data_IF_776516137640
#
_entry.id   IF_776516137640
#
_cell.length_a   1.000
_cell.length_b   1.000
_cell.length_c   1.000
_cell.angle_alpha   90.00
_cell.angle_beta   90.00
_cell.angle_gamma   90.00
#
_symmetry.space_group_name_H-M   'P 1'
#
loop_
_entity.id
_entity.type
_entity.pdbx_description
1 polymer ?
#
# COMPACT_ATOMS: atom_id res chain seq x y z
N UNK A 1 16.76 6.21 11.47
CA UNK A 1 17.73 6.95 10.76
C UNK A 1 16.31 7.69 9.56
N UNK A 2 16.03 8.96 9.50
CA UNK A 2 15.71 10.07 8.36
C UNK A 2 16.83 10.26 6.97
N UNK A 3 15.88 9.68 5.71
CA UNK A 3 16.91 9.68 4.87
C UNK A 3 16.27 10.91 4.46
N UNK A 4 17.51 12.12 4.26
CA UNK A 4 17.40 13.06 3.79
C UNK A 4 16.56 13.40 2.23
N UNK A 5 15.72 13.77 2.05
CA UNK A 5 15.19 13.82 0.90
C UNK A 5 13.92 13.33 1.01
N UNK A 6 12.72 13.82 -0.19
CA UNK A 6 11.78 13.11 -0.18
C UNK A 6 11.04 12.10 -0.14
N UNK A 7 10.51 11.52 1.35
CA UNK A 7 10.21 10.40 1.84
C UNK A 7 8.39 10.38 1.89
N UNK A 8 7.88 9.66 0.55
CA UNK A 8 6.94 9.29 0.62
C UNK A 8 6.15 7.98 0.53
N UNK A 9 5.55 7.87 2.45
CA UNK A 9 5.22 6.78 2.62
C UNK A 9 3.38 6.06 2.57
N UNK A 10 3.57 5.37 2.00
CA UNK A 10 1.91 4.80 2.18
C UNK A 10 1.81 3.06 3.26
N UNK A 11 0.63 3.67 4.17
CA UNK A 11 0.60 2.17 4.81
C UNK A 11 -1.06 2.00 4.56
N UNK A 12 -0.88 0.81 4.16
CA UNK A 12 -2.48 0.36 3.90
C UNK A 12 -2.71 -0.69 4.87
N UNK A 13 -3.44 -0.87 5.69
CA UNK A 13 -4.16 -2.11 6.22
C UNK A 13 -5.22 -2.71 5.73
N UNK A 14 -5.14 -3.94 5.64
CA UNK A 14 -6.42 -4.85 5.11
C UNK A 14 -6.72 -5.48 6.08
N UNK A 15 -8.14 -5.96 5.96
CA UNK A 15 -8.95 -7.18 6.52
C UNK A 15 -9.53 -8.42 5.74
N UNK A 16 -8.98 -9.67 6.38
CA UNK A 16 -9.92 -10.94 6.14
C UNK A 16 -10.98 -10.63 6.01
N UNK A 17 -11.38 -11.36 4.99
CA UNK A 17 -13.08 -11.83 4.32
C UNK A 17 -13.52 -12.98 5.15
N UNK A 18 -14.90 -13.00 5.97
CA UNK A 18 -15.03 -13.94 6.35
C UNK A 18 -14.95 -15.18 5.51
N UNK A 19 -14.43 -16.38 6.52
CA UNK A 19 -14.14 -17.65 5.81
C UNK A 19 -13.03 -18.14 4.38
N UNK A 20 -12.08 -17.07 4.32
CA UNK A 20 -10.91 -16.58 3.65
C UNK A 20 -9.20 -16.90 4.80
N UNK A 21 -8.59 -17.65 4.29
CA UNK A 21 -7.44 -18.43 4.99
C UNK A 21 -5.94 -17.63 4.27
N UNK A 22 -5.37 -16.83 5.93
CA UNK A 22 -4.54 -16.12 5.34
C UNK A 22 -3.44 -16.85 4.21
N UNK A 23 -3.36 -17.75 4.94
CA UNK A 23 -2.25 -18.64 4.08
C UNK A 23 -1.86 -18.97 3.03
N UNK A 24 -2.97 -19.48 2.68
CA UNK A 24 -3.70 -20.10 1.10
C UNK A 24 -4.22 -19.25 0.77
N UNK A 25 -4.56 -17.97 0.49
CA UNK A 25 -5.88 -17.17 -0.30
C UNK A 25 -4.66 -16.01 -0.29
N UNK A 26 -4.45 -15.11 0.46
CA UNK A 26 -3.70 -14.38 1.10
C UNK A 26 -1.84 -13.92 0.41
N UNK A 27 -1.25 -15.02 1.35
CA UNK A 27 0.19 -15.06 1.04
C UNK A 27 0.46 -14.95 -0.64
N UNK A 28 0.08 -16.20 -1.33
CA UNK A 28 0.25 -16.39 -2.48
C UNK A 28 0.32 -14.92 -3.45
N UNK A 29 -0.84 -13.98 -3.46
CA UNK A 29 -1.05 -12.73 -3.91
C UNK A 29 0.07 -11.93 -3.30
N UNK A 30 -0.01 -11.94 -2.26
CA UNK A 30 1.37 -10.95 -1.68
C UNK A 30 2.75 -11.27 -2.35
N UNK A 31 3.27 -12.60 -2.38
CA UNK A 31 4.29 -12.96 -2.85
C UNK A 31 4.66 -12.26 -4.69
N UNK A 32 3.33 -12.16 -5.12
CA UNK A 32 3.19 -11.55 -6.62
C UNK A 32 3.18 -10.13 -6.41
N UNK A 33 2.91 -9.25 -5.74
CA UNK A 33 3.06 -8.41 -5.10
C UNK A 33 4.18 -7.63 -4.91
N UNK A 34 5.11 -8.36 -4.34
CA UNK A 34 6.71 -8.18 -3.98
C UNK A 34 7.32 -8.28 -5.56
N UNK A 35 7.09 -9.60 -6.02
CA UNK A 35 7.95 -9.98 -7.16
C UNK A 35 7.78 -8.78 -8.50
N UNK A 36 6.23 -8.09 -8.32
CA UNK A 36 5.94 -7.06 -9.43
C UNK A 36 6.87 -5.93 -8.75
N UNK A 37 6.53 -5.55 -7.87
CA UNK A 37 7.41 -4.21 -7.11
C UNK A 37 8.77 -3.76 -7.08
N UNK A 38 9.46 -5.39 -7.15
CA UNK A 38 10.82 -5.36 -6.38
C UNK A 38 11.75 -4.42 -7.86
N UNK A 39 11.04 -4.32 -9.44
CA UNK A 39 11.33 -4.37 -10.42
C UNK A 39 11.00 -2.09 -10.18
N UNK A 40 10.21 -1.54 -9.12
CA UNK A 40 10.04 -0.07 -9.36
C UNK A 40 11.54 0.51 -8.87
N UNK A 41 11.69 1.12 -9.66
CA UNK A 41 13.32 1.83 -9.38
C UNK A 41 12.92 3.28 -8.13
N UNK A 42 11.68 3.40 -8.47
CA UNK A 42 11.93 4.80 -7.48
C UNK A 42 10.75 4.25 -5.88
N UNK A 43 11.14 2.84 -5.88
CA UNK A 43 10.14 2.53 -4.58
C UNK A 43 11.16 1.87 -3.94
N UNK A 44 11.35 2.60 -2.75
CA UNK A 44 12.69 1.81 -1.60
C UNK A 44 12.27 0.59 -0.32
N UNK A 45 11.20 0.24 -0.14
CA UNK A 45 10.49 -0.48 1.00
C UNK A 45 9.09 -1.17 0.10
N UNK A 46 8.82 -1.84 -0.01
CA UNK A 46 7.72 -2.52 0.33
C UNK A 46 7.72 -3.89 0.62
N UNK A 47 6.74 -4.47 2.14
CA UNK A 47 6.22 -5.29 2.39
C UNK A 47 5.65 -5.64 3.31
N UNK A 48 4.83 -6.71 3.95
CA UNK A 48 3.55 -7.24 4.40
C UNK A 48 4.06 -7.36 6.35
N UNK A 49 2.98 -7.42 6.96
CA UNK A 49 3.14 -7.60 8.40
C UNK A 49 1.71 -8.37 8.64
N UNK A 50 1.39 -9.37 9.05
CA UNK A 50 0.34 -9.44 9.70
C UNK A 50 0.26 -9.07 11.56
N UNK A 51 -0.79 -8.79 11.67
CA UNK A 51 -0.83 -8.12 13.16
C UNK A 51 -1.01 -9.36 14.25
N UNK A 52 -0.01 -8.68 15.03
CA UNK A 52 0.00 -9.84 16.33
C UNK A 52 -1.34 -9.59 17.46
N UNK A 53 -2.41 -8.82 17.12
CA UNK A 53 -3.50 -8.49 17.73
C UNK A 53 -4.39 -8.98 17.60
N UNK A 54 -4.94 -9.18 15.52
CA UNK A 54 -6.04 -9.88 15.11
C UNK A 54 -5.24 -10.07 13.65
N UNK A 55 -5.31 -11.90 14.34
CA UNK A 55 -5.01 -11.93 12.60
C UNK A 55 -5.98 -11.77 11.65
N UNK A 56 -7.05 -11.58 11.72
CA UNK A 56 -7.78 -11.30 10.64
C UNK A 56 -7.13 -10.06 9.73
N UNK A 57 -5.89 -9.15 10.18
CA UNK A 57 -5.52 -7.90 9.40
C UNK A 57 -4.04 -8.09 9.74
N UNK A 58 -3.80 -7.40 8.43
CA UNK A 58 -2.31 -7.60 7.96
C UNK A 58 -2.25 -5.82 7.44
N UNK A 59 -1.03 -5.34 7.09
CA UNK A 59 -0.84 -4.43 6.90
C UNK A 59 0.46 -4.15 5.47
N UNK A 60 0.45 -3.39 4.63
CA UNK A 60 1.44 -3.22 3.37
C UNK A 60 1.95 -2.41 4.28
N UNK A 61 3.80 -1.83 4.35
CA UNK A 61 4.59 -0.74 4.20
C UNK A 61 5.10 -0.73 3.20
N UNK A 62 4.45 0.30 2.52
CA UNK A 62 5.28 1.04 1.30
C UNK A 62 5.73 2.26 1.45
N UNK A 63 7.18 2.39 0.73
CA UNK A 63 8.23 3.85 0.74
C UNK A 63 8.39 4.37 -0.69
N UNK A 64 8.30 5.49 -1.02
CA UNK A 64 8.54 6.13 -2.29
C UNK A 64 9.45 7.11 -2.54
N UNK A 65 10.08 7.02 -3.54
CA UNK A 65 11.03 9.04 -3.51
C UNK A 65 9.21 10.37 -3.77
N UNK A 66 8.36 9.32 -3.83
CA UNK A 66 6.96 10.90 -3.63
C UNK A 66 6.12 10.26 -4.43
N UNK A 67 5.01 10.86 -4.54
CA UNK A 67 3.97 10.94 -5.13
C UNK A 67 3.82 9.77 -6.35
N UNK A 68 4.25 10.55 -6.88
CA UNK A 68 4.37 10.02 -8.85
C UNK A 68 5.17 8.44 -8.70
N UNK A 69 5.91 8.34 -7.87
CA UNK A 69 5.89 7.09 -7.78
C UNK A 69 5.13 6.10 -7.56
N UNK A 70 4.37 6.38 -6.40
CA UNK A 70 3.51 5.91 -5.72
C UNK A 70 2.17 5.18 -7.25
N UNK A 71 2.06 6.79 -8.28
CA UNK A 71 0.81 6.52 -9.03
C UNK A 71 1.13 5.21 -9.91
N UNK A 72 2.62 5.31 -10.27
CA UNK A 72 3.63 4.47 -10.98
C UNK A 72 3.27 3.19 -10.40
N UNK A 73 3.76 3.04 -9.36
CA UNK A 73 3.32 1.29 -8.57
C UNK A 73 1.75 1.41 -8.60
N UNK A 74 0.45 2.00 -8.02
CA UNK A 74 -0.70 1.60 -8.36
C UNK A 74 -0.97 1.09 -9.46
N UNK A 75 -0.44 1.41 -10.63
CA UNK A 75 -0.59 1.40 -12.69
C UNK A 75 -0.36 -0.13 -12.69
N UNK A 76 0.98 -0.77 -11.81
CA UNK A 76 1.70 -1.71 -11.98
C UNK A 76 1.18 -2.61 -11.23
N UNK A 77 0.58 -2.90 -9.69
CA UNK A 77 -0.09 -3.57 -9.34
C UNK A 77 -1.79 -3.47 -9.13
N UNK A 78 -2.29 -2.91 -10.16
CA UNK A 78 -3.64 -2.77 -10.05
C UNK A 78 -4.48 -4.05 -10.44
N UNK A 79 -4.06 -5.18 -11.10
CA UNK A 79 -4.16 -6.47 -10.82
C UNK A 79 -4.66 -7.21 -9.97
N UNK A 80 -3.59 -7.01 -8.94
CA UNK A 80 -2.75 -7.68 -7.62
C UNK A 80 -3.57 -7.32 -6.45
N UNK A 81 -4.23 -5.67 -6.83
CA UNK A 81 -5.21 -5.08 -6.08
C UNK A 81 -6.72 -6.15 -6.22
N UNK A 82 -7.14 -5.77 -7.41
CA UNK A 82 -8.14 -6.65 -7.79
C UNK A 82 -8.10 -7.91 -7.44
N UNK A 83 -7.68 -8.43 -7.52
CA UNK A 83 -7.01 -10.07 -7.12
C UNK A 83 -7.48 -10.42 -5.10
N UNK A 84 -6.37 -9.56 -4.48
CA UNK A 84 -6.43 -9.34 -3.07
C UNK A 84 -8.21 -8.89 -2.64
N UNK A 85 -8.56 -7.80 -3.52
CA UNK A 85 -9.84 -7.83 -2.87
C UNK A 85 -10.88 -8.87 -2.98
N UNK A 86 -10.75 -10.12 -3.63
CA UNK A 86 -11.46 -11.16 -3.24
C UNK A 86 -11.39 -12.02 -1.93
N UNK A 87 -10.24 -11.72 -1.28
CA UNK A 87 -9.84 -12.31 -0.48
C UNK A 87 -9.98 -11.27 1.22
N UNK A 88 -9.48 -9.79 1.03
CA UNK A 88 -9.36 -9.25 1.88
C UNK A 88 -9.81 -7.71 1.47
N UNK A 89 -10.60 -6.47 2.17
CA UNK A 89 -10.96 -5.44 2.15
C UNK A 89 -10.19 -4.56 2.33
N UNK A 90 -9.63 -3.49 2.19
CA UNK A 90 -8.95 -2.29 2.21
C UNK A 90 -9.41 -1.55 3.62
N UNK A 91 -9.58 -1.57 5.07
CA UNK A 91 -10.20 -0.80 6.03
C UNK A 91 -8.96 0.73 6.43
N UNK A 92 -7.79 0.79 5.90
CA UNK A 92 -6.92 1.78 5.74
C UNK A 92 -6.37 2.45 4.59
N UNK A 93 -6.11 3.80 4.34
CA UNK A 93 -4.61 3.81 3.97
C UNK A 93 -4.26 4.82 4.08
N UNK A 94 -3.16 5.12 4.93
CA UNK A 94 -2.53 6.08 5.70
C UNK A 94 -1.24 7.19 4.68
N UNK A 95 -1.28 8.13 3.72
CA UNK A 95 -0.06 8.57 2.79
C UNK A 95 0.45 9.73 4.18
N UNK A 96 2.01 9.35 4.41
CA UNK A 96 2.69 10.40 5.06
C UNK A 96 3.64 11.11 3.54
N UNK A 97 4.01 12.34 3.40
CA UNK A 97 5.18 12.95 2.94
C UNK A 97 4.96 14.41 3.05
N UNK A 98 5.93 14.97 1.99
CA UNK A 98 5.76 16.17 2.01
C UNK A 98 4.26 17.07 1.54
N UNK A 99 3.97 18.54 1.59
CA UNK A 99 3.13 19.40 1.04
C UNK A 99 2.15 18.71 -0.06
N UNK A 100 3.44 19.14 -1.18
CA UNK A 100 3.82 18.92 -2.85
C UNK A 100 2.90 17.34 -2.95
N UNK A 101 3.83 16.45 -1.95
CA UNK A 101 2.96 14.86 -2.52
C UNK A 101 1.53 14.83 -1.58
N UNK A 102 1.65 15.23 -0.22
CA UNK A 102 -0.09 15.28 -0.17
C UNK A 102 -1.39 15.63 -0.44
N UNK A 103 -0.83 17.14 -0.90
CA UNK A 103 -1.60 17.70 -1.57
C UNK A 103 -1.91 17.22 -3.61
N UNK A 104 -1.14 16.27 -4.07
CA UNK A 104 -0.87 15.73 -5.01
C UNK A 104 -2.71 15.65 -5.60
N UNK A 105 -2.92 16.16 -6.73
CA UNK A 105 -4.61 16.27 -7.19
C UNK A 105 -4.39 15.16 -7.84
N UNK A 106 -3.33 14.44 -8.09
CA UNK A 106 -3.77 12.93 -9.06
C UNK A 106 -3.44 12.06 -8.10
N UNK A 107 -3.07 12.03 -6.96
CA UNK A 107 -3.13 10.94 -5.92
C UNK A 107 -4.23 11.16 -5.04
N UNK A 108 -4.99 12.36 -4.85
CA UNK A 108 -6.36 12.30 -4.03
C UNK A 108 -7.16 11.96 -4.85
N UNK A 109 -7.47 11.61 -6.32
CA UNK A 109 -8.31 11.05 -7.05
C UNK A 109 -8.33 9.74 -7.28
N UNK A 110 -6.92 9.61 -7.41
CA UNK A 110 -6.79 7.80 -7.33
C UNK A 110 -7.27 7.19 -6.43
N UNK A 111 -6.91 7.95 -5.31
CA UNK A 111 -7.44 6.90 -3.87
C UNK A 111 -8.99 8.02 -3.18
N UNK A 112 -9.65 8.66 -3.91
CA UNK A 112 -11.14 9.01 -3.44
C UNK A 112 -11.91 7.91 -3.18
N UNK A 113 -11.89 6.92 -3.10
CA UNK A 113 -12.93 5.62 -2.95
C UNK A 113 -12.33 5.07 -2.19
N UNK A 114 -11.38 5.01 -1.41
CA UNK A 114 -10.68 4.68 -0.31
C UNK A 114 -10.40 5.45 0.36
N UNK A 115 -10.34 4.47 1.91
CA UNK A 115 -10.48 5.36 3.37
C UNK A 115 -9.32 6.01 3.73
N UNK A 116 -8.98 6.78 3.09
CA UNK A 116 -6.90 7.39 2.83
C UNK A 116 -7.83 8.43 3.99
N UNK A 117 -6.05 8.91 4.67
CA UNK A 117 -5.57 9.71 5.18
C UNK A 117 -4.60 10.23 4.65
N UNK A 118 -4.16 11.58 5.15
CA UNK A 118 -2.79 12.56 4.48
C UNK A 118 -1.96 12.66 5.66
N UNK A 119 -0.96 13.13 5.93
CA UNK A 119 -0.16 13.48 7.27
C UNK A 119 0.82 14.11 6.27
N UNK A 120 0.66 15.49 6.27
CA UNK A 120 2.05 15.91 6.10
C UNK A 120 3.11 16.24 7.63
N UNK A 121 4.59 16.33 7.11
CA UNK A 121 5.60 16.39 7.66
C UNK A 121 6.70 17.65 7.11
#
# INVERSE_FOLDING_TARGET
>A
MAIPGNNFSALVSFKLKQGKDYDKDVVPVMQRFVETTSKEADMFFYGFARSTSDPSVFVCREHYKNADAFLVHLANVGKHLEEMGEFADITMVTFVGSEEDTKNAKLIEATKALPTTFITL
#
